data_IF_940213745028
#
_entry.id   IF_940213745028
#
_cell.length_a   1.000
_cell.length_b   1.000
_cell.length_c   1.000
_cell.angle_alpha   90.00
_cell.angle_beta   90.00
_cell.angle_gamma   90.00
#
_symmetry.space_group_name_H-M   'P 1'
#
loop_
_entity.id
_entity.type
_entity.pdbx_description
1 polymer ?
#
# COMPACT_ATOMS: atom_id res chain seq x y z
N UNK A 1 8.86 6.36 0.11
CA UNK A 1 9.34 7.61 -0.50
C UNK A 1 10.98 7.54 0.05
N UNK A 2 11.90 7.98 -1.18
CA UNK A 2 12.88 8.22 -1.27
C UNK A 2 13.54 9.48 0.06
N UNK A 3 14.27 9.07 1.15
CA UNK A 3 14.99 9.58 1.66
C UNK A 3 16.26 10.04 1.46
N UNK A 4 16.91 11.18 1.22
CA UNK A 4 17.91 11.85 0.69
C UNK A 4 19.05 12.07 2.09
N UNK A 5 19.62 11.75 2.35
CA UNK A 5 20.78 11.87 3.34
C UNK A 5 22.21 12.21 2.98
N UNK A 6 22.79 13.42 3.44
CA UNK A 6 24.11 13.51 3.52
C UNK A 6 24.93 13.10 4.16
N UNK A 7 25.85 12.17 3.76
CA UNK A 7 27.01 11.42 5.13
C UNK A 7 28.06 12.89 5.06
N UNK A 8 28.62 13.37 6.47
CA UNK A 8 29.40 14.41 6.55
C UNK A 8 30.73 13.92 6.81
N UNK A 9 30.64 12.86 6.91
CA UNK A 9 32.56 12.39 6.91
C UNK A 9 32.63 12.13 5.60
N UNK A 10 31.98 11.48 4.60
CA UNK A 10 32.86 10.59 3.11
C UNK A 10 31.87 11.79 2.22
N UNK A 11 31.32 13.60 2.41
CA UNK A 11 30.57 14.56 1.42
C UNK A 11 29.73 13.54 0.49
N UNK A 12 28.79 12.00 0.83
CA UNK A 12 28.47 11.76 -0.06
C UNK A 12 26.72 12.31 0.13
N UNK A 13 26.10 12.43 -0.95
CA UNK A 13 24.52 12.26 -0.90
C UNK A 13 24.17 10.96 -1.09
N UNK A 14 23.43 10.32 -0.03
CA UNK A 14 22.93 9.10 -0.35
C UNK A 14 21.35 9.10 -0.75
N UNK A 15 20.60 8.12 -1.62
CA UNK A 15 19.38 8.16 -1.73
C UNK A 15 18.79 6.94 -0.68
N UNK A 16 18.14 6.15 0.14
CA UNK A 16 17.45 5.32 0.67
C UNK A 16 16.12 5.30 0.42
N UNK A 17 15.29 4.08 0.20
CA UNK A 17 13.73 4.33 -0.20
C UNK A 17 13.50 2.96 0.63
N UNK A 18 12.77 2.89 1.18
CA UNK A 18 11.91 1.50 1.93
C UNK A 18 11.37 0.37 0.31
N UNK A 19 11.26 -1.14 0.85
CA UNK A 19 11.07 -2.07 -0.19
C UNK A 19 9.70 -2.73 0.39
N UNK A 20 9.44 -2.95 2.00
CA UNK A 20 8.43 -3.27 2.21
C UNK A 20 9.41 -4.72 3.45
N UNK A 21 10.28 -5.15 2.88
CA UNK A 21 11.23 -6.19 3.41
C UNK A 21 12.93 -5.48 4.19
N UNK A 22 12.95 -4.28 4.06
CA UNK A 22 14.09 -3.39 4.33
C UNK A 22 14.42 -2.10 3.53
N UNK A 23 15.65 -1.22 3.88
CA UNK A 23 15.88 -0.22 2.39
C UNK A 23 17.09 -0.58 1.83
N UNK A 24 16.86 -0.21 0.13
CA UNK A 24 17.83 0.22 -1.05
C UNK A 24 18.44 1.21 -0.15
N UNK A 25 19.26 1.61 -1.31
CA UNK A 25 20.08 2.29 -1.08
C UNK A 25 21.36 2.84 -2.02
N UNK A 26 21.81 4.12 -2.16
CA UNK A 26 22.57 3.97 -3.42
C UNK A 26 23.28 5.49 -3.17
N UNK A 27 24.51 5.81 -3.77
CA UNK A 27 25.14 7.01 -3.79
C UNK A 27 24.77 8.03 -4.88
N UNK A 28 24.17 8.75 -4.84
CA UNK A 28 23.45 9.92 -5.36
C UNK A 28 25.14 10.52 -6.44
N UNK A 29 25.58 11.23 -5.12
CA UNK A 29 27.03 11.70 -5.61
C UNK A 29 27.62 12.04 -4.44
N UNK A 30 29.02 12.58 -5.14
CA UNK A 30 29.93 13.09 -3.59
C UNK A 30 30.11 14.43 -4.25
N UNK A 31 29.90 15.54 -3.15
CA UNK A 31 30.25 16.99 -3.29
C UNK A 31 31.56 16.58 -2.79
N UNK A 32 32.18 18.17 -3.05
CA UNK A 32 33.85 18.07 -2.96
C UNK A 32 33.76 18.50 -1.66
N UNK A 33 34.35 18.14 -1.26
CA UNK A 33 35.10 18.27 0.59
C UNK A 33 35.31 19.93 0.86
N UNK A 34 35.60 20.55 0.16
CA UNK A 34 35.24 22.18 1.05
C UNK A 34 33.86 22.68 0.57
N UNK A 35 32.68 21.69 0.23
CA UNK A 35 31.37 22.52 0.00
C UNK A 35 30.98 22.39 1.47
N UNK A 36 30.21 23.49 2.61
CA UNK A 36 30.20 23.41 3.41
C UNK A 36 29.20 22.55 4.29
N UNK A 37 28.98 21.59 5.18
CA UNK A 37 27.98 20.83 5.79
C UNK A 37 26.74 21.20 5.07
N UNK A 38 26.15 22.57 5.52
CA UNK A 38 24.69 22.88 5.66
C UNK A 38 24.31 23.02 3.77
N UNK A 39 25.35 23.26 3.01
CA UNK A 39 24.42 23.10 1.96
C UNK A 39 24.41 21.37 1.43
N UNK A 40 25.14 20.88 1.36
CA UNK A 40 24.80 19.41 1.78
C UNK A 40 23.38 19.15 2.20
N UNK A 41 23.52 19.18 3.02
CA UNK A 41 21.98 19.03 4.11
C UNK A 41 20.59 19.65 3.75
N UNK A 42 20.59 20.79 2.81
CA UNK A 42 19.81 21.46 2.82
C UNK A 42 19.14 20.93 1.18
N UNK A 43 20.43 20.06 0.42
CA UNK A 43 20.07 19.87 -0.78
C UNK A 43 19.70 18.17 -0.24
N UNK A 44 19.57 17.49 0.48
CA UNK A 44 19.16 16.38 0.90
C UNK A 44 17.93 16.44 1.00
N UNK A 45 17.52 17.60 1.93
CA UNK A 45 16.22 17.52 2.62
C UNK A 45 15.34 18.19 1.27
N UNK A 46 15.74 19.27 0.27
CA UNK A 46 15.48 19.63 -0.33
C UNK A 46 14.85 18.29 -1.47
N UNK A 47 15.65 17.65 -1.82
CA UNK A 47 15.56 16.24 -2.69
C UNK A 47 14.15 15.49 -2.06
N UNK A 48 14.60 14.90 -0.95
CA UNK A 48 13.47 14.37 0.06
C UNK A 48 12.28 14.50 0.13
N UNK A 49 11.77 16.20 0.17
CA UNK A 49 10.75 16.93 -0.15
C UNK A 49 10.53 16.39 -1.82
N UNK A 50 11.05 16.57 -2.75
CA UNK A 50 10.87 16.69 -3.94
C UNK A 50 10.04 15.09 -4.31
N UNK A 51 10.63 13.93 -3.52
CA UNK A 51 10.54 12.62 -3.54
C UNK A 51 9.18 12.54 -3.06
N UNK A 52 8.55 12.99 -2.13
CA UNK A 52 7.57 13.28 -1.85
C UNK A 52 6.90 13.56 -2.34
N UNK A 53 6.68 14.60 -3.12
CA UNK A 53 5.74 15.62 -4.00
C UNK A 53 5.43 14.33 -5.32
N UNK A 54 6.54 13.62 -5.77
CA UNK A 54 6.21 12.74 -6.68
C UNK A 54 5.64 11.53 -6.20
N UNK A 55 5.83 11.07 -5.53
CA UNK A 55 5.02 9.92 -4.78
C UNK A 55 3.40 10.61 -4.08
N UNK A 56 3.25 11.87 -3.99
CA UNK A 56 1.96 11.93 -4.24
C UNK A 56 1.24 12.21 -4.93
N UNK A 57 2.06 12.16 -6.57
CA UNK A 57 1.21 11.95 -7.86
C UNK A 57 0.34 10.83 -7.53
N UNK A 58 1.49 9.61 -7.71
CA UNK A 58 1.01 8.03 -7.66
C UNK A 58 0.16 8.07 -6.86
N UNK A 59 0.24 8.58 -5.53
CA UNK A 59 -1.13 8.40 -4.68
C UNK A 59 -2.28 8.34 -4.91
N UNK A 60 -2.10 10.07 -5.56
CA UNK A 60 -3.36 10.88 -5.93
C UNK A 60 -3.19 11.25 -7.22
N UNK A 61 -3.32 10.03 -8.43
CA UNK A 61 -3.05 10.66 -9.63
C UNK A 61 -4.25 11.30 -10.42
N UNK A 62 -5.79 11.66 -9.78
CA UNK A 62 -6.83 12.36 -10.06
C UNK A 62 -6.55 13.94 -9.42
N UNK A 63 -5.53 14.27 -9.36
CA UNK A 63 -4.81 16.05 -8.85
C UNK A 63 -3.85 15.86 -9.66
N UNK A 64 -2.86 15.39 -9.59
CA UNK A 64 -1.54 16.05 -10.53
C UNK A 64 -0.71 14.48 -11.25
N UNK A 65 -0.85 15.18 -12.57
CA UNK A 65 0.17 14.26 -13.68
C UNK A 65 1.66 14.57 -12.89
N UNK A 66 2.34 13.42 -13.47
CA UNK A 66 3.76 13.68 -13.12
C UNK A 66 4.74 14.57 -14.26
N UNK A 67 5.12 16.22 -13.98
CA UNK A 67 5.76 17.14 -15.04
C UNK A 67 6.99 16.72 -15.05
N UNK A 68 7.08 15.65 -15.61
CA UNK A 68 8.95 15.52 -16.02
C UNK A 68 9.67 16.23 -16.54
N UNK A 69 9.36 17.02 -17.54
CA UNK A 69 10.30 17.57 -18.50
C UNK A 69 9.91 19.33 -17.80
N UNK A 70 9.02 19.88 -16.98
CA UNK A 70 9.01 20.65 -16.47
C UNK A 70 9.70 20.45 -14.85
N UNK A 71 10.10 19.52 -14.70
CA UNK A 71 10.74 19.61 -13.23
C UNK A 71 11.81 19.70 -13.58
N UNK A 72 12.42 18.60 -14.37
CA UNK A 72 13.61 18.60 -15.25
C UNK A 72 14.38 20.17 -15.96
N UNK A 73 13.69 21.20 -16.03
CA UNK A 73 14.00 22.97 -16.78
C UNK A 73 13.57 23.18 -15.30
N UNK A 74 12.95 23.13 -14.35
CA UNK A 74 13.03 23.81 -13.32
C UNK A 74 14.06 23.35 -12.03
N UNK A 75 14.81 22.68 -12.39
CA UNK A 75 15.90 22.25 -11.69
C UNK A 75 17.28 22.74 -11.94
N UNK A 76 16.99 22.45 -14.14
CA UNK A 76 18.40 23.47 -14.60
C UNK A 76 18.07 25.44 -14.48
N UNK A 77 17.56 25.55 -14.23
CA UNK A 77 16.78 27.20 -14.50
C UNK A 77 15.69 27.21 -13.14
N UNK A 78 16.40 27.46 -11.77
CA UNK A 78 15.52 27.62 -11.03
C UNK A 78 14.96 29.06 -10.69
N UNK A 79 13.29 28.85 -10.34
CA UNK A 79 13.59 30.77 -9.73
C UNK A 79 14.28 31.04 -9.17
N UNK A 80 14.96 32.31 -9.04
CA UNK A 80 15.92 32.68 -7.83
C UNK A 80 15.10 33.58 -7.38
N UNK A 81 15.33 33.97 -6.40
CA UNK A 81 14.93 35.27 -5.53
C UNK A 81 15.18 36.81 -6.30
N UNK A 82 14.31 37.20 -6.01
CA UNK A 82 13.87 38.56 -6.71
C UNK A 82 13.38 39.53 -5.71
N UNK A 83 14.67 40.04 -5.67
CA UNK A 83 13.96 41.68 -4.00
C UNK A 83 13.27 40.94 -2.98
N UNK A 84 14.45 39.39 -2.60
CA UNK A 84 13.97 38.54 -1.63
C UNK A 84 12.40 37.64 -1.73
N UNK A 85 12.15 37.70 -2.93
CA UNK A 85 10.97 36.95 -3.22
C UNK A 85 11.26 35.73 -4.04
N UNK A 86 11.07 34.52 -3.30
CA UNK A 86 10.50 33.66 -4.66
C UNK A 86 9.57 33.13 -5.18
N UNK A 87 9.26 33.32 -6.37
CA UNK A 87 8.39 32.70 -7.31
C UNK A 87 7.90 31.21 -6.94
N UNK A 88 6.82 31.34 -6.40
CA UNK A 88 6.35 29.69 -6.12
C UNK A 88 5.15 28.92 -7.61
N UNK A 89 5.32 27.71 -7.57
CA UNK A 89 4.82 27.07 -8.34
C UNK A 89 3.37 26.08 -7.93
N UNK A 90 2.32 26.43 -8.45
CA UNK A 90 1.53 25.65 -8.53
C UNK A 90 1.31 23.95 -8.21
N UNK A 91 2.21 23.43 -8.79
CA UNK A 91 2.45 21.69 -9.33
C UNK A 91 3.50 21.74 -8.10
N UNK A 92 3.64 20.87 -6.92
CA UNK A 92 4.05 20.26 -6.04
C UNK A 92 5.58 20.09 -6.45
N UNK A 93 5.82 18.48 -7.70
CA UNK A 93 7.27 18.52 -8.35
C UNK A 93 7.47 20.04 -8.94
N UNK A 94 6.93 20.39 -9.41
CA UNK A 94 7.62 21.70 -9.98
C UNK A 94 8.24 22.86 -9.15
N UNK A 95 7.36 23.16 -8.04
CA UNK A 95 8.19 23.90 -6.89
C UNK A 95 9.47 23.20 -6.34
N UNK A 96 8.87 21.82 -6.19
CA UNK A 96 10.04 21.30 -5.22
C UNK A 96 11.19 21.30 -6.33
N UNK A 97 10.86 20.91 -7.18
CA UNK A 97 12.54 21.46 -8.77
C UNK A 97 12.89 22.53 -8.63
N UNK A 98 12.24 23.38 -8.58
CA UNK A 98 12.72 24.55 -8.57
C UNK A 98 14.05 24.26 -6.70
N UNK A 99 13.13 24.38 -5.97
CA UNK A 99 13.77 24.55 -4.95
C UNK A 99 15.18 23.85 -4.97
N UNK A 100 15.43 22.52 -5.16
CA UNK A 100 16.86 21.39 -5.40
C UNK A 100 17.17 22.60 -6.68
N UNK A 101 16.70 23.12 -7.53
CA UNK A 101 17.46 23.51 -8.80
C UNK A 101 18.50 24.85 -7.88
N UNK A 102 17.96 25.65 -6.90
CA UNK A 102 18.86 26.44 -6.12
C UNK A 102 19.85 26.26 -5.17
N UNK A 103 19.47 24.58 -4.32
CA UNK A 103 20.40 24.11 -3.67
C UNK A 103 21.80 24.02 -4.54
N UNK A 104 21.62 22.85 -5.63
CA UNK A 104 22.01 23.08 -6.91
C UNK A 104 23.19 23.64 -7.41
N UNK A 105 22.78 25.07 -7.22
CA UNK A 105 23.55 26.53 -7.90
C UNK A 105 24.23 26.80 -6.59
N UNK A 106 24.23 26.81 -5.21
CA UNK A 106 24.76 26.99 -4.23
C UNK A 106 26.41 25.71 -4.07
N UNK A 107 25.52 24.38 -4.51
CA UNK A 107 27.00 23.60 -4.64
C UNK A 107 27.92 23.90 -5.95
N UNK A 108 27.48 24.11 -6.94
CA UNK A 108 28.21 25.33 -7.78
C UNK A 108 28.88 23.76 -8.41
N UNK A 109 28.68 22.58 -8.45
CA UNK A 109 29.16 21.92 -9.39
C UNK A 109 28.36 20.87 -10.43
N UNK A 110 28.43 20.93 -11.60
CA UNK A 110 27.62 20.39 -12.71
C UNK A 110 27.92 18.96 -12.70
N UNK A 111 29.20 18.32 -12.36
CA UNK A 111 28.71 17.02 -11.96
C UNK A 111 27.79 16.49 -10.98
N UNK A 112 27.96 17.44 -9.76
CA UNK A 112 26.77 17.12 -8.88
C UNK A 112 25.62 17.36 -8.99
N UNK A 113 24.94 18.21 -10.41
CA UNK A 113 23.48 18.80 -10.98
C UNK A 113 23.71 17.63 -11.61
N UNK A 114 24.17 16.92 -12.67
CA UNK A 114 24.15 15.92 -13.48
C UNK A 114 23.66 14.70 -13.17
N UNK A 115 24.72 14.30 -12.30
CA UNK A 115 24.10 13.12 -11.09
C UNK A 115 22.54 13.08 -10.62
N UNK A 116 22.42 14.49 -9.73
CA UNK A 116 21.38 14.51 -8.94
C UNK A 116 19.98 14.82 -10.36
N UNK A 117 20.41 15.49 -11.33
CA UNK A 117 19.11 15.46 -11.75
C UNK A 117 18.48 13.82 -12.80
N UNK A 118 19.59 13.02 -13.03
CA UNK A 118 19.19 11.90 -13.47
C UNK A 118 18.71 10.58 -12.47
N UNK A 119 19.43 11.05 -10.99
CA UNK A 119 18.58 10.51 -9.95
C UNK A 119 17.27 11.05 -9.80
N UNK A 120 16.71 12.56 -10.03
CA UNK A 120 15.09 12.16 -9.64
C UNK A 120 14.53 11.80 -10.79
N UNK A 121 15.18 11.80 -12.24
CA UNK A 121 14.63 11.42 -13.53
C UNK A 121 14.11 9.84 -13.33
N UNK A 122 15.17 9.04 -12.12
CA UNK A 122 14.53 7.38 -11.95
C UNK A 122 13.59 7.33 -10.88
N UNK A 123 14.01 8.60 -9.98
CA UNK A 123 13.19 8.65 -8.93
C UNK A 123 11.60 8.73 -9.59
N UNK A 124 11.07 9.70 -10.83
CA UNK A 124 10.11 9.97 -11.51
C UNK A 124 9.60 8.91 -12.37
N UNK A 125 10.56 7.85 -13.05
CA UNK A 125 10.51 6.67 -13.50
C UNK A 125 9.80 5.90 -12.25
N UNK A 126 9.89 5.85 -11.54
CA UNK A 126 9.76 4.82 -10.33
C UNK A 126 8.58 4.88 -10.20
N UNK A 127 7.90 6.35 -9.90
CA UNK A 127 6.16 6.49 -9.69
C UNK A 127 5.47 6.02 -10.42
N UNK A 128 5.67 6.27 -11.66
CA UNK A 128 5.15 5.87 -13.52
C UNK A 128 5.35 4.47 -13.31
N UNK A 129 6.28 4.20 -13.22
CA UNK A 129 6.43 2.33 -13.29
C UNK A 129 5.51 1.57 -12.09
N UNK A 130 5.56 2.06 -11.32
CA UNK A 130 4.42 1.70 -10.34
C UNK A 130 3.11 1.89 -10.82
N UNK A 131 3.06 3.38 -11.12
CA UNK A 131 1.72 3.26 -11.49
C UNK A 131 1.31 1.95 -12.81
N UNK A 132 1.75 1.39 -13.43
CA UNK A 132 1.79 0.40 -14.36
C UNK A 132 1.98 -1.10 -13.74
N UNK A 133 1.95 -0.37 -12.23
CA UNK A 133 2.01 -2.23 -12.00
C UNK A 133 3.19 -2.74 -11.90
N UNK A 134 4.22 -2.22 -12.38
CA UNK A 134 5.54 -2.61 -12.30
C UNK A 134 6.53 -1.82 -10.81
N UNK A 135 6.29 -2.77 -9.93
CA UNK A 135 7.01 -2.73 -8.88
C UNK A 135 8.60 -3.56 -8.39
N UNK A 136 9.42 -3.21 -9.53
CA UNK A 136 10.60 -3.03 -9.93
C UNK A 136 11.58 -2.11 -8.87
N UNK A 137 12.72 -2.59 -8.69
CA UNK A 137 13.65 -1.76 -8.11
C UNK A 137 13.38 -1.17 -7.04
N UNK A 138 13.91 0.75 -7.46
CA UNK A 138 12.92 1.96 -6.53
C UNK A 138 11.61 2.10 -6.74
N UNK A 139 10.56 1.21 -7.66
CA UNK A 139 9.45 1.24 -7.84
C UNK A 139 8.66 0.78 -6.84
N UNK A 140 9.40 -0.02 -6.30
CA UNK A 140 9.22 -0.92 -4.61
C UNK A 140 8.47 0.14 -3.58
N UNK A 141 8.88 1.26 -3.72
CA UNK A 141 8.50 2.09 -2.67
C UNK A 141 7.05 1.93 -2.58
N UNK A 142 6.21 1.74 -3.36
CA UNK A 142 4.70 1.62 -3.54
C UNK A 142 4.39 0.44 -2.50
N UNK A 143 4.57 -0.35 -2.30
CA UNK A 143 4.41 -1.47 -1.52
C UNK A 143 4.37 -0.81 0.37
N UNK A 144 4.62 0.26 0.50
CA UNK A 144 4.65 1.55 1.56
C UNK A 144 3.63 2.37 1.32
N UNK A 145 3.21 2.51 0.46
CA UNK A 145 1.92 3.40 0.35
C UNK A 145 0.76 3.05 0.43
N UNK A 146 -0.16 4.38 0.68
CA UNK A 146 -1.75 4.19 0.50
C UNK A 146 -2.64 4.82 -0.45
N UNK A 147 -2.49 4.14 -1.50
CA UNK A 147 -3.34 4.47 -2.61
C UNK A 147 -4.63 4.15 -2.38
N UNK A 148 -6.01 5.13 -2.46
CA UNK A 148 -7.53 5.02 -2.10
C UNK A 148 -8.00 4.13 -3.78
N UNK A 149 -7.48 4.77 -4.91
CA UNK A 149 -8.18 4.04 -5.93
C UNK A 149 -6.97 2.85 -6.34
N UNK A 150 -6.58 1.56 -5.81
CA UNK A 150 -5.36 0.78 -6.19
C UNK A 150 -5.44 0.38 -7.82
N UNK A 151 -4.40 0.00 -8.67
CA UNK A 151 -4.23 -0.45 -10.14
C UNK A 151 -4.72 -1.63 -10.42
N UNK A 152 -5.56 -1.92 -11.20
CA UNK A 152 -6.51 -2.81 -11.34
C UNK A 152 -5.37 -4.36 -11.93
N UNK A 153 -4.06 -3.87 -12.43
CA UNK A 153 -2.82 -4.82 -12.51
C UNK A 153 -2.80 -5.87 -11.53
N UNK A 154 -2.59 -4.69 -10.32
CA UNK A 154 -1.79 -5.12 -9.10
C UNK A 154 -3.02 -5.88 -8.33
N UNK A 155 -4.50 -5.58 -8.39
CA UNK A 155 -5.42 -5.92 -7.83
C UNK A 155 -5.34 -7.94 -8.69
N UNK A 156 -5.14 -7.89 -9.73
CA UNK A 156 -5.20 -9.30 -10.71
C UNK A 156 -4.09 -10.39 -10.11
N UNK A 157 -2.57 -9.20 -10.27
CA UNK A 157 -1.90 -10.33 -9.36
C UNK A 157 -1.59 -10.14 -8.01
N UNK A 158 -2.28 -9.56 -7.33
CA UNK A 158 -2.45 -9.89 -5.23
C UNK A 158 -3.73 -11.41 -5.54
N UNK A 159 -4.69 -11.02 -6.10
CA UNK A 159 -5.56 -12.22 -6.47
C UNK A 159 -4.66 -13.67 -6.81
N UNK A 160 -4.13 -13.23 -7.97
CA UNK A 160 -3.13 -14.58 -8.17
C UNK A 160 -2.19 -15.13 -7.25
N UNK A 161 -1.50 -14.07 -6.57
CA UNK A 161 -0.97 -14.54 -5.25
C UNK A 161 -1.86 -14.95 -4.21
N UNK A 162 -3.19 -14.80 -3.77
CA UNK A 162 -3.81 -15.65 -2.87
C UNK A 162 -4.35 -16.79 -3.40
N UNK A 163 -4.91 -16.66 -4.67
CA UNK A 163 -5.17 -18.11 -5.63
C UNK A 163 -3.70 -19.47 -5.55
N UNK A 164 -2.57 -18.91 -5.19
CA UNK A 164 -1.59 -19.77 -5.12
C UNK A 164 -1.54 -20.47 -3.14
N UNK A 165 -1.47 -19.72 -2.44
CA UNK A 165 -1.74 -19.22 -0.93
C UNK A 165 -2.37 -18.42 -0.36
N UNK A 166 -4.28 -19.42 -0.10
CA UNK A 166 -5.06 -18.46 0.34
C UNK A 166 -4.56 -17.91 1.61
N UNK A 167 -3.96 -19.11 2.25
CA UNK A 167 -3.89 -18.22 3.89
C UNK A 167 -2.26 -17.26 3.69
N UNK A 168 -2.34 -16.33 2.83
CA UNK A 168 -0.85 -15.58 2.28
C UNK A 168 0.19 -16.38 1.97
N UNK A 169 0.95 -15.15 1.15
CA UNK A 169 2.16 -15.35 1.24
C UNK A 169 3.32 -13.97 1.60
N UNK A 170 4.07 -14.04 2.43
CA UNK A 170 4.89 -12.76 2.65
C UNK A 170 5.19 -12.05 1.33
N UNK A 171 5.13 -12.77 0.15
CA UNK A 171 4.91 -11.54 -0.74
C UNK A 171 4.16 -10.73 -1.32
N UNK A 172 2.66 -11.08 -0.67
CA UNK A 172 1.80 -9.94 -0.85
C UNK A 172 2.12 -9.17 -0.04
N UNK A 173 3.02 -8.65 0.50
CA UNK A 173 3.43 -7.63 1.73
C UNK A 173 4.33 -6.71 0.55
N UNK A 174 5.32 -7.34 0.04
CA UNK A 174 6.15 -7.01 -1.03
C UNK A 174 6.24 -6.86 -1.98
N UNK A 175 5.99 -7.61 -3.23
CA UNK A 175 5.46 -7.13 -4.54
C UNK A 175 4.23 -6.89 -5.21
N UNK A 176 3.55 -6.28 -4.12
CA UNK A 176 1.99 -5.68 -4.85
C UNK A 176 1.54 -4.72 -4.24
N UNK A 177 0.71 -3.93 -4.18
CA UNK A 177 0.39 -2.80 -3.76
C UNK A 177 -0.68 -2.96 -2.50
N UNK A 178 -0.47 -2.43 -1.30
CA UNK A 178 -1.22 -2.79 0.00
C UNK A 178 -2.63 -2.95 -0.65
N UNK A 179 -3.39 -1.62 -0.89
CA UNK A 179 -4.30 -1.24 -1.21
C UNK A 179 -5.14 -2.32 -2.49
N UNK A 180 -4.25 -2.68 -3.05
CA UNK A 180 -4.71 -3.77 -3.95
C UNK A 180 -4.49 -5.20 -3.74
N UNK A 181 -3.79 -5.44 -2.99
CA UNK A 181 -3.91 -6.54 -1.69
C UNK A 181 -4.64 -6.84 -0.89
N UNK A 182 -5.42 -5.73 -0.27
CA UNK A 182 -6.47 -5.51 0.26
C UNK A 182 -8.04 -5.79 -0.30
N UNK A 183 -8.16 -5.28 -1.50
CA UNK A 183 -8.93 -5.84 -2.41
C UNK A 183 -9.34 -7.57 -2.51
N UNK A 184 -7.91 -8.07 -2.73
CA UNK A 184 -7.88 -9.30 -3.49
C UNK A 184 -8.30 -9.79 -2.04
N UNK A 185 -7.59 -9.44 -1.13
CA UNK A 185 -7.74 -9.84 0.20
C UNK A 185 -9.17 -10.40 0.87
N UNK A 186 -10.16 -8.79 0.56
CA UNK A 186 -11.58 -9.30 0.60
C UNK A 186 -12.59 -9.95 -0.41
N UNK A 187 -12.00 -10.30 -0.98
CA UNK A 187 -12.48 -11.15 -2.14
C UNK A 187 -12.34 -12.95 -1.73
N UNK A 188 -10.98 -13.27 -0.95
CA UNK A 188 -10.94 -14.54 -0.40
C UNK A 188 -10.82 -14.54 0.92
N UNK A 189 -11.14 -13.24 1.52
CA UNK A 189 -11.57 -13.57 3.37
C UNK A 189 -13.09 -13.80 3.08
N UNK A 190 -13.80 -12.98 1.80
CA UNK A 190 -15.62 -13.40 2.02
C UNK A 190 -16.12 -14.75 1.22
N UNK A 191 -14.94 -15.97 0.75
CA UNK A 191 -14.99 -16.47 0.76
C UNK A 191 -14.67 -17.88 1.68
N UNK A 192 -13.73 -17.51 2.29
CA UNK A 192 -13.15 -18.00 3.67
C UNK A 192 -14.51 -18.34 4.98
N UNK A 193 -15.11 -16.70 4.69
CA UNK A 193 -16.37 -16.98 5.47
C UNK A 193 -17.94 -17.58 5.26
N UNK A 194 -17.90 -17.70 3.93
CA UNK A 194 -18.87 -18.43 3.28
C UNK A 194 -18.70 -20.10 3.17
N UNK A 195 -17.39 -19.87 3.07
CA UNK A 195 -16.99 -21.69 3.67
C UNK A 195 -17.32 -22.38 5.00
N UNK A 196 -17.50 -21.29 6.50
CA UNK A 196 -17.58 -21.70 7.20
C UNK A 196 -19.11 -21.41 7.42
N UNK A 197 -19.76 -20.37 7.12
CA UNK A 197 -21.32 -20.11 7.46
C UNK A 197 -21.58 -21.72 6.82
N UNK A 198 -21.43 -22.44 5.67
CA UNK A 198 -21.95 -23.61 5.62
C UNK A 198 -21.32 -24.60 6.68
N UNK A 199 -20.16 -24.86 6.70
CA UNK A 199 -19.71 -26.13 7.60
C UNK A 199 -20.04 -26.03 9.27
N UNK A 200 -19.76 -24.20 9.55
CA UNK A 200 -20.41 -24.19 10.91
C UNK A 200 -22.01 -23.80 11.13
N UNK A 201 -22.48 -24.23 10.10
CA UNK A 201 -24.20 -23.80 10.31
C UNK A 201 -24.57 -22.20 10.88
N UNK A 202 -23.90 -21.60 10.49
CA UNK A 202 -23.68 -20.01 11.65
C UNK A 202 -23.79 -19.03 10.58
N UNK A 203 -23.76 -17.71 10.89
CA UNK A 203 -23.58 -16.54 10.02
C UNK A 203 -21.66 -16.35 9.85
N UNK A 204 -22.24 -15.16 8.99
CA UNK A 204 -20.52 -14.84 9.25
C UNK A 204 -19.87 -14.23 10.19
N UNK A 205 -20.55 -13.48 11.16
CA UNK A 205 -20.37 -12.59 12.41
C UNK A 205 -20.15 -13.95 13.28
N UNK A 206 -20.79 -14.97 12.87
CA UNK A 206 -20.92 -15.69 14.32
C UNK A 206 -19.36 -16.65 13.70
N UNK A 207 -19.56 -16.95 12.81
CA UNK A 207 -18.09 -17.56 12.41
C UNK A 207 -16.64 -16.68 12.85
N UNK A 208 -16.91 -15.67 12.54
CA UNK A 208 -15.38 -14.83 13.49
C UNK A 208 -15.30 -14.96 14.76
N UNK A 209 -16.79 -14.51 15.76
CA UNK A 209 -16.95 -14.80 16.59
C UNK A 209 -16.46 -16.30 17.06
N UNK A 210 -16.40 -17.48 16.63
CA UNK A 210 -16.24 -18.98 17.10
C UNK A 210 -14.64 -18.94 16.22
N UNK A 211 -14.33 -18.43 15.47
CA UNK A 211 -12.87 -18.35 15.17
C UNK A 211 -12.10 -17.77 16.06
N UNK A 212 -12.44 -16.49 16.79
CA UNK A 212 -11.36 -15.54 17.53
C UNK A 212 -11.35 -16.02 19.08
N UNK A 213 -12.24 -17.27 19.57
CA UNK A 213 -12.13 -18.28 20.35
C UNK A 213 -11.13 -19.22 20.24
N UNK A 214 -10.81 -19.59 18.91
CA UNK A 214 -9.62 -20.81 18.65
C UNK A 214 -8.59 -20.30 18.20
N UNK A 215 -8.16 -18.95 17.64
CA UNK A 215 -7.19 -18.53 17.77
C UNK A 215 -7.49 -16.71 17.53
N UNK A 216 -6.50 -16.23 18.69
CA UNK A 216 -6.83 -14.36 18.88
C UNK A 216 -6.02 -14.08 17.36
N UNK A 217 -7.10 -13.14 16.90
CA UNK A 217 -6.64 -12.06 15.90
C UNK A 217 -7.28 -10.91 16.15
N UNK A 218 -7.04 -9.86 15.64
CA UNK A 218 -7.14 -8.60 15.66
C UNK A 218 -9.31 -8.69 14.42
N UNK A 219 -10.21 -8.73 15.12
CA UNK A 219 -11.85 -8.70 14.45
C UNK A 219 -11.95 -7.55 13.94
N UNK A 220 -11.21 -6.47 14.24
CA UNK A 220 -12.18 -5.02 14.00
C UNK A 220 -12.28 -5.45 12.65
N UNK A 221 -11.34 -5.30 11.66
CA UNK A 221 -11.36 -5.59 10.01
C UNK A 221 -12.27 -6.15 9.16
N UNK A 222 -12.05 -7.58 9.86
CA UNK A 222 -13.15 -8.63 9.77
C UNK A 222 -14.49 -8.58 9.47
N UNK A 223 -14.67 -7.96 10.98
CA UNK A 223 -16.56 -7.79 11.26
C UNK A 223 -16.46 -6.73 10.77
N UNK A 224 -16.12 -5.64 10.31
CA UNK A 224 -16.72 -4.52 9.77
C UNK A 224 -16.57 -5.04 8.29
N UNK A 225 -15.75 -5.24 7.34
CA UNK A 225 -15.77 -6.22 6.26
C UNK A 225 -17.54 -6.92 5.80
N UNK A 226 -17.74 -7.83 6.87
CA UNK A 226 -18.77 -8.68 7.25
C UNK A 226 -19.80 -7.82 7.39
N UNK A 227 -20.02 -6.83 7.84
CA UNK A 227 -21.00 -6.04 8.25
C UNK A 227 -21.48 -5.33 6.82
N UNK A 228 -20.50 -4.70 6.27
CA UNK A 228 -21.01 -3.75 4.88
C UNK A 228 -21.47 -4.68 4.03
N UNK A 229 -21.03 -5.88 4.00
CA UNK A 229 -21.98 -7.07 3.21
C UNK A 229 -23.03 -7.25 3.48
N UNK A 230 -23.15 -7.27 4.74
CA UNK A 230 -24.68 -7.86 5.05
C UNK A 230 -25.54 -6.80 5.36
N UNK A 231 -25.35 -5.50 5.05
CA UNK A 231 -26.02 -4.25 5.01
C UNK A 231 -27.16 -4.40 3.60
N UNK A 232 -26.79 -5.47 2.71
CA UNK A 232 -27.91 -4.99 1.65
C UNK A 232 -27.34 -4.62 0.12
N UNK A 233 -26.35 -3.49 0.32
CA UNK A 233 -26.36 -2.21 -0.77
C UNK A 233 -25.98 -3.39 -2.13
N UNK A 234 -26.65 -3.16 -3.15
CA UNK A 234 -25.99 -3.95 -4.41
C UNK A 234 -24.85 -3.93 -5.06
N UNK A 235 -23.96 -2.61 -4.85
CA UNK A 235 -22.83 -2.38 -5.19
C UNK A 235 -21.46 -2.21 -4.48
N UNK A 236 -21.74 -3.42 -3.50
CA UNK A 236 -20.80 -3.62 -2.64
C UNK A 236 -20.04 -4.93 -2.90
N UNK A 237 -18.73 -4.11 -3.97
CA UNK A 237 -17.95 -5.44 -4.74
C UNK A 237 -16.78 -5.02 -3.52
N UNK A 238 -15.59 -5.50 -3.86
CA UNK A 238 -14.09 -5.73 -2.82
C UNK A 238 -13.51 -4.64 -2.92
N UNK A 239 -13.51 -4.18 -4.29
CA UNK A 239 -12.83 -2.65 -4.40
C UNK A 239 -13.75 -1.47 -3.59
N UNK A 240 -15.18 -1.41 -3.98
CA UNK A 240 -15.86 -0.46 -3.44
C UNK A 240 -15.33 -0.79 -1.57
N UNK A 241 -15.63 -1.76 -0.76
CA UNK A 241 -15.37 -2.07 0.23
C UNK A 241 -14.23 -1.12 0.92
N UNK A 242 -12.86 -1.66 0.15
CA UNK A 242 -12.07 -1.33 0.02
C UNK A 242 -11.83 0.32 0.05
N UNK A 243 -12.39 0.74 -0.97
CA UNK A 243 -12.17 2.34 -1.22
C UNK A 243 -12.76 3.13 -0.09
N UNK A 244 -14.13 2.25 0.23
CA UNK A 244 -14.45 3.33 1.62
C UNK A 244 -14.09 3.38 2.93
N UNK A 245 -13.32 2.04 3.14
CA UNK A 245 -12.40 1.76 4.42
C UNK A 245 -10.78 2.77 3.98
N UNK A 246 -10.18 2.67 2.78
CA UNK A 246 -9.33 3.59 2.71
C UNK A 246 -9.07 4.45 2.83
N UNK A 247 -10.72 5.72 2.54
CA UNK A 247 -10.66 6.86 2.01
C UNK A 247 -11.18 7.05 3.16
N UNK A 248 -11.75 6.57 4.19
CA UNK A 248 -11.76 7.03 5.69
C UNK A 248 -10.79 7.41 6.81
N UNK A 249 -10.21 6.03 6.29
CA UNK A 249 -8.46 5.78 7.40
C UNK A 249 -7.80 7.22 6.89
N UNK A 250 -7.70 7.90 5.37
CA UNK A 250 -7.04 8.35 5.10
C UNK A 250 -7.21 10.11 5.37
N UNK A 251 -9.03 10.21 5.34
CA UNK A 251 -9.53 11.30 6.01
C UNK A 251 -9.29 12.02 7.77
N UNK A 252 -9.33 10.64 8.13
CA UNK A 252 -9.22 10.66 9.44
C UNK A 252 -7.62 10.63 9.96
N UNK A 253 -6.09 10.12 9.35
CA UNK A 253 -5.20 10.71 8.93
C UNK A 253 -4.79 11.95 9.19
N UNK A 254 -5.59 12.45 8.45
CA UNK A 254 -5.52 14.21 7.87
C UNK A 254 -6.50 15.14 9.16
N UNK A 255 -6.92 14.39 10.49
CA UNK A 255 -8.04 15.11 11.44
C UNK A 255 -9.47 15.46 10.98
N UNK A 256 -10.10 14.73 9.86
CA UNK A 256 -11.26 14.83 9.25
C UNK A 256 -11.69 13.92 9.69
N UNK A 257 -12.90 13.83 10.64
CA UNK A 257 -13.62 12.68 11.34
C UNK A 257 -14.70 12.45 10.12
N UNK A 258 -15.55 11.63 9.68
CA UNK A 258 -16.77 11.19 9.09
C UNK A 258 -17.00 10.30 9.98
N UNK A 259 -18.49 10.52 9.95
CA UNK A 259 -19.19 9.56 11.05
C UNK A 259 -19.84 8.49 9.86
N UNK A 260 -19.87 7.36 9.05
CA UNK A 260 -20.43 6.61 8.34
C UNK A 260 -21.54 6.29 8.86
N UNK A 261 -22.74 6.70 8.42
CA UNK A 261 -23.92 6.38 9.12
C UNK A 261 -24.69 6.80 10.75
N UNK A 262 -25.42 7.05 10.93
CA UNK A 262 -26.43 7.73 12.01
C UNK A 262 -25.47 8.76 13.45
N UNK A 263 -25.60 9.35 13.98
CA UNK A 263 -24.79 10.32 15.11
C UNK A 263 -25.39 9.37 16.11
N UNK A 264 -24.38 8.44 16.64
CA UNK A 264 -24.56 8.66 17.67
C UNK A 264 -24.08 9.66 18.80
N UNK A 265 -24.83 10.07 18.94
CA UNK A 265 -25.00 11.64 19.88
C UNK A 265 -23.32 11.54 20.58
N UNK A 266 -22.46 11.88 20.81
CA UNK A 266 -21.23 11.69 21.72
C UNK A 266 -20.20 10.73 21.66
N UNK A 267 -20.27 10.26 20.25
CA UNK A 267 -19.05 9.05 19.79
C UNK A 267 -18.04 10.02 19.06
N UNK A 268 -16.72 9.66 19.22
CA UNK A 268 -15.66 9.64 18.35
C UNK A 268 -15.51 9.20 16.90
N UNK A 269 -15.54 9.54 15.72
CA UNK A 269 -15.19 8.40 14.93
C UNK A 269 -14.41 7.17 14.49
N UNK A 270 -14.79 6.37 14.69
CA UNK A 270 -13.77 5.28 14.42
C UNK A 270 -13.74 5.21 13.07
N UNK A 271 -12.43 4.97 12.62
CA UNK A 271 -12.31 4.31 11.10
C UNK A 271 -12.11 2.93 12.25
N UNK A 272 -12.22 1.90 11.01
CA UNK A 272 -11.36 0.33 12.03
C UNK A 272 -10.39 0.41 11.47
N UNK A 273 -9.29 0.65 10.39
CA UNK A 273 -7.95 0.97 9.83
C UNK A 273 -7.56 1.59 10.90
N UNK A 274 -6.23 1.49 10.89
CA UNK A 274 -4.89 2.38 11.68
C UNK A 274 -5.05 3.77 10.51
N UNK A 275 -5.13 4.77 10.70
CA UNK A 275 -5.06 5.68 10.05
C UNK A 275 -3.53 5.94 9.82
N UNK A 276 -2.44 5.84 10.29
CA UNK A 276 -1.21 5.85 9.67
C UNK A 276 -0.67 4.67 8.83
N UNK A 277 -1.15 3.61 8.95
CA UNK A 277 -1.10 2.51 7.29
C UNK A 277 -2.24 2.02 7.27
N UNK A 278 -3.26 2.51 6.61
CA UNK A 278 -4.45 2.26 6.32
C UNK A 278 -4.70 1.07 5.62
N UNK A 279 -3.93 1.14 4.24
CA UNK A 279 -4.06 -0.41 3.25
C UNK A 279 -3.64 -1.59 4.47
N UNK A 280 -1.95 -1.16 4.65
CA UNK A 280 -1.81 -2.18 5.39
C UNK A 280 -2.70 -2.79 6.53
N UNK A 281 -3.32 -2.11 7.42
CA UNK A 281 -4.02 -2.61 8.80
C UNK A 281 -5.11 -3.42 7.93
N UNK A 282 -5.62 -2.97 6.60
CA UNK A 282 -6.53 -3.90 5.88
C UNK A 282 -6.44 -5.30 6.02
N UNK A 283 -5.11 -5.24 4.83
CA UNK A 283 -4.39 -6.52 4.52
C UNK A 283 -4.17 -7.62 5.81
N UNK A 284 -3.29 -6.80 6.97
CA UNK A 284 -2.97 -7.66 8.22
C UNK A 284 -4.64 -8.17 8.98
N UNK A 285 -5.29 -7.52 8.51
CA UNK A 285 -6.80 -7.54 9.42
C UNK A 285 -7.70 -8.35 8.96
N UNK A 286 -7.47 -8.47 7.12
CA UNK A 286 -7.73 -9.41 6.30
C UNK A 286 -7.25 -11.18 6.65
N UNK A 287 -6.19 -11.05 6.38
CA UNK A 287 -5.42 -11.88 5.94
C UNK A 287 -5.34 -13.14 7.55
N UNK A 288 -5.34 -12.05 8.85
CA UNK A 288 -5.52 -12.62 10.34
C UNK A 288 -7.11 -13.69 10.20
N UNK A 289 -8.45 -12.64 9.55
CA UNK A 289 -9.07 -13.26 9.48
C UNK A 289 -9.38 -14.87 8.43
N UNK A 290 -8.64 -14.93 8.01
CA UNK A 290 -9.22 -15.92 6.68
C UNK A 290 -7.87 -17.12 7.72
N UNK A 291 -6.42 -16.45 8.43
CA UNK A 291 -6.29 -17.85 9.20
C UNK A 291 -6.62 -18.10 10.39
N UNK A 292 -7.63 -17.56 11.47
CA UNK A 292 -8.17 -17.57 12.11
C UNK A 292 -9.72 -18.86 11.96
N UNK A 293 -9.85 -18.37 10.28
CA UNK A 293 -11.10 -19.82 10.14
C UNK A 293 -10.35 -20.45 9.58
N UNK A 294 -9.50 -20.32 9.17
CA UNK A 294 -8.53 -22.13 8.61
C UNK A 294 -8.40 -22.59 9.92
N UNK A 295 -8.06 -22.34 11.18
CA UNK A 295 -7.89 -22.87 12.55
C UNK A 295 -8.96 -22.86 12.59
N UNK A 296 -10.18 -22.37 12.54
CA UNK A 296 -11.87 -23.03 13.18
C UNK A 296 -12.15 -24.20 12.22
N UNK A 297 -11.61 -24.27 10.83
CA UNK A 297 -11.81 -25.05 9.66
C UNK A 297 -11.69 -26.39 10.16
N UNK A 298 -10.31 -26.16 10.91
CA UNK A 298 -9.71 -27.41 11.51
C UNK A 298 -10.44 -28.54 12.49
N UNK A 299 -11.09 -27.31 13.37
CA UNK A 299 -11.70 -27.97 14.42
C UNK A 299 -12.92 -28.59 13.99
N UNK A 300 -13.30 -28.86 12.61
CA UNK A 300 -14.55 -29.32 12.14
C UNK A 300 -14.58 -30.41 11.48
N UNK A 301 -13.33 -30.36 10.91
CA UNK A 301 -12.98 -31.94 10.30
C UNK A 301 -13.15 -33.06 11.47
N UNK A 302 -14.22 -33.58 10.84
CA UNK A 302 -14.29 -34.97 11.77
C UNK A 302 -13.37 -36.22 11.22
N UNK A 303 -12.79 -36.43 12.54
CA UNK A 303 -12.07 -37.57 12.13
C UNK A 303 -11.71 -38.81 11.26
N UNK A 304 -11.55 -38.66 10.22
CA UNK A 304 -11.15 -40.21 9.65
C UNK A 304 -9.60 -40.85 9.79
N UNK A 305 -8.95 -40.12 10.98
CA UNK A 305 -7.93 -39.97 11.25
C UNK A 305 -7.07 -41.20 11.77
N UNK A 306 -6.26 -41.39 10.94
CA UNK A 306 -5.45 -42.69 11.66
C UNK A 306 -4.43 -41.89 12.89
N UNK A 307 -4.45 -42.60 14.42
CA UNK A 307 -4.19 -42.60 15.70
C UNK A 307 -2.47 -42.32 15.47
N UNK A 308 -2.00 -42.76 14.31
CA UNK A 308 -0.18 -42.69 13.75
C UNK A 308 0.03 -41.57 13.88
N UNK A 309 -1.16 -40.31 12.62
CA UNK A 309 -0.11 -39.28 12.18
C UNK A 309 0.18 -37.92 13.12
N UNK A 310 1.23 -37.47 13.22
CA UNK A 310 1.59 -36.77 13.37
C UNK A 310 0.97 -35.17 13.58
N UNK A 311 1.05 -34.11 14.40
CA UNK A 311 0.50 -33.26 14.49
C UNK A 311 0.88 -31.96 13.35
N UNK A 312 1.96 -32.12 12.79
CA UNK A 312 2.36 -31.41 11.53
C UNK A 312 1.57 -31.91 10.32
N UNK A 313 1.94 -32.80 10.38
CA UNK A 313 0.65 -34.04 9.22
C UNK A 313 -0.53 -33.48 9.19
N UNK A 314 -0.89 -33.33 10.55
CA UNK A 314 -2.49 -33.07 10.58
C UNK A 314 -2.66 -31.51 9.95
N UNK A 315 -1.91 -30.55 10.40
CA UNK A 315 -2.06 -29.48 10.10
C UNK A 315 -2.06 -29.10 8.65
N UNK A 316 -1.14 -29.98 7.96
CA UNK A 316 -0.91 -29.71 6.79
C UNK A 316 -2.27 -30.03 5.87
N UNK A 317 -2.62 -31.25 6.33
CA UNK A 317 -4.10 -31.93 6.16
C UNK A 317 -5.36 -30.83 6.15
N UNK A 318 -5.47 -30.53 7.13
CA UNK A 318 -5.99 -29.49 7.24
C UNK A 318 -6.36 -28.38 6.51
N UNK A 319 -4.89 -27.77 6.26
CA UNK A 319 -4.90 -26.52 5.54
C UNK A 319 -4.99 -26.83 4.21
N UNK A 320 -4.24 -27.82 3.76
CA UNK A 320 -5.03 -28.01 1.99
C UNK A 320 -6.16 -28.36 1.90
N UNK A 321 -7.17 -28.94 2.63
CA UNK A 321 -8.45 -28.69 2.93
C UNK A 321 -9.17 -27.94 2.92
N UNK A 322 -8.78 -26.98 3.45
CA UNK A 322 -9.54 -25.56 3.57
C UNK A 322 -9.24 -24.67 2.77
N UNK A 323 -7.87 -24.76 2.28
CA UNK A 323 -7.07 -23.73 1.20
C UNK A 323 -8.17 -24.35 -0.10
N UNK A 324 -8.26 -25.62 -0.35
CA UNK A 324 -8.99 -26.40 -1.70
C UNK A 324 -10.65 -25.45 -1.49
N UNK A 325 -11.23 -25.89 -0.28
CA UNK A 325 -12.54 -25.39 -0.29
C UNK A 325 -12.66 -23.93 -0.48
N UNK A 326 -12.02 -22.82 -0.07
CA UNK A 326 -12.09 -21.61 -0.08
C UNK A 326 -11.67 -21.01 -2.02
N UNK A 327 -10.50 -22.08 -2.45
CA UNK A 327 -10.21 -21.59 -3.74
C UNK A 327 -11.73 -21.83 -4.57
N UNK A 328 -12.51 -23.16 -4.22
CA UNK A 328 -13.40 -23.05 -4.78
C UNK A 328 -14.65 -22.21 -4.96
N UNK A 329 -14.84 -22.02 -3.36
CA UNK A 329 -15.95 -20.47 -3.34
C UNK A 329 -15.20 -18.99 -3.44
N UNK A 330 -14.36 -18.92 -4.11
CA UNK A 330 -13.70 -17.96 -4.70
C UNK A 330 -14.15 -17.84 -6.38
N UNK A 331 -13.55 -18.86 -6.57
CA UNK A 331 -13.30 -19.25 -8.13
C UNK A 331 -15.23 -19.19 -8.40
N UNK A 332 -16.23 -19.95 -7.44
CA UNK A 332 -17.95 -19.52 -7.63
C UNK A 332 -18.23 -17.86 -7.50
N UNK A 333 -17.87 -16.89 -7.02
CA UNK A 333 -17.78 -15.34 -7.14
C UNK A 333 -16.67 -14.68 -7.71
N UNK A 334 -16.34 -15.87 -8.65
CA UNK A 334 -14.95 -14.57 -9.59
C UNK A 334 -15.86 -14.28 -11.05
N UNK A 335 -16.98 -14.82 -11.50
CA UNK A 335 -17.58 -14.44 -12.40
C UNK A 335 -18.49 -13.23 -12.82
N UNK A 336 -18.91 -12.98 -11.91
CA UNK A 336 -19.83 -11.75 -11.50
C UNK A 336 -18.75 -10.39 -11.75
N UNK A 337 -17.60 -10.41 -11.49
CA UNK A 337 -17.07 -8.93 -10.71
C UNK A 337 -15.82 -8.88 -11.35
N UNK A 338 -14.93 -9.58 -12.25
CA UNK A 338 -13.51 -9.50 -13.08
C UNK A 338 -13.88 -8.62 -14.50
N UNK A 339 -15.05 -9.42 -14.97
CA UNK A 339 -15.83 -8.06 -16.22
C UNK A 339 -16.12 -6.51 -15.97
N UNK A 340 -16.15 -6.03 -14.33
CA UNK A 340 -16.11 -4.69 -14.03
C UNK A 340 -15.27 -4.13 -14.25
N UNK A 341 -14.21 -4.58 -13.62
CA UNK A 341 -12.40 -3.95 -13.64
C UNK A 341 -12.16 -4.03 -14.92
N UNK A 342 -12.67 -4.86 -15.92
CA UNK A 342 -11.93 -4.46 -17.35
C UNK A 342 -12.67 -3.12 -17.78
N UNK A 343 -13.79 -2.72 -17.47
CA UNK A 343 -14.90 -1.76 -18.32
C UNK A 343 -14.03 -0.26 -17.72
N UNK A 344 -13.27 -0.06 -16.52
CA UNK A 344 -13.00 0.98 -15.97
C UNK A 344 -12.01 1.29 -16.85
N UNK A 345 -11.11 0.44 -17.32
CA UNK A 345 -10.07 0.88 -18.49
C UNK A 345 -9.74 1.19 -20.10
N UNK A 346 -11.17 1.31 -20.27
CA UNK A 346 -11.48 1.59 -21.82
C UNK A 346 -11.82 2.94 -21.77
#
# INVERSE_FOLDING_TARGET
>A
MTTYAYDTSTHQLLAVWDTGMGAGAHTVARLNAATQETVGLHLAQALTRMSEAVWLSYVRPEIFDLPVSAAVQAMRRPHLPEAGLVRVEMHPVVDSAHRVGRELREVGSAGVTRAVIADVEEEMAAAGNAERGDLSARARQAVMLTRVAPSPAQIVEADRMLHEVPMCSPRLYTDVEPAAAGVAAIHWFLAAVSVMERLADTTGEGALDKAEQVEYFDSAVAHTVVRMVAGGRPDRTPLAIAQELLQMAVMASRGLLIAPNEPVQDGPCFTALDPARPARCLLDGLVGGIQALAALHATHLECGFDPGCDEVEWMEHARTHFDEAVRQEAAARAPERMAELVVATA
#
